data_IF_885575463584
#
_entry.id   IF_885575463584
#
_cell.length_a   1.000
_cell.length_b   1.000
_cell.length_c   1.000
_cell.angle_alpha   90.00
_cell.angle_beta   90.00
_cell.angle_gamma   90.00
#
_symmetry.space_group_name_H-M   'P 1'
#
loop_
_entity.id
_entity.type
_entity.pdbx_description
1 polymer ?
#
# COMPACT_ATOMS: atom_id res chain seq x y z
N UNK A 1 -5.20 -26.35 36.77
CA UNK A 1 -4.18 -26.40 35.85
C UNK A 1 -3.69 -24.90 36.24
N UNK A 2 -2.39 -24.97 36.90
CA UNK A 2 -2.20 -23.85 37.65
C UNK A 2 -1.87 -22.80 37.38
N UNK A 3 -2.48 -21.68 38.10
CA UNK A 3 -2.65 -20.05 38.46
C UNK A 3 -1.77 -19.44 37.22
N UNK A 4 -0.10 -19.80 37.26
CA UNK A 4 0.93 -19.56 36.97
C UNK A 4 0.83 -19.82 35.28
N UNK A 5 0.26 -20.99 34.97
CA UNK A 5 0.24 -21.75 33.81
C UNK A 5 -0.78 -20.15 32.65
N UNK A 6 -1.75 -20.16 33.48
CA UNK A 6 -2.74 -19.54 33.10
C UNK A 6 -2.28 -18.09 32.87
N UNK A 7 -1.62 -17.38 33.72
CA UNK A 7 -1.15 -16.29 33.59
C UNK A 7 -0.58 -15.76 32.56
N UNK A 8 0.67 -17.01 32.27
CA UNK A 8 1.42 -17.22 31.28
C UNK A 8 1.00 -17.32 29.83
N UNK A 9 -0.37 -18.07 29.72
CA UNK A 9 -0.97 -18.15 28.57
C UNK A 9 -1.47 -16.62 27.83
N UNK A 10 -2.40 -16.02 28.76
CA UNK A 10 -2.99 -14.88 28.91
C UNK A 10 -1.71 -13.86 28.86
N UNK A 11 -0.54 -13.26 29.10
CA UNK A 11 0.33 -13.04 28.71
C UNK A 11 0.73 -12.87 27.13
N UNK A 12 1.06 -14.34 26.80
CA UNK A 12 0.94 -14.99 25.57
C UNK A 12 0.42 -14.48 24.08
N UNK A 13 -0.99 -14.51 24.84
CA UNK A 13 -2.45 -14.03 23.68
C UNK A 13 -2.48 -12.79 23.76
N UNK A 14 -2.21 -11.45 24.92
CA UNK A 14 -2.04 -10.34 24.85
C UNK A 14 -0.83 -9.88 24.24
N UNK A 15 0.04 -10.69 24.11
CA UNK A 15 1.40 -9.83 23.21
C UNK A 15 1.39 -10.27 21.62
N UNK A 16 0.57 -11.13 21.48
CA UNK A 16 -0.14 -11.66 20.18
C UNK A 16 -0.99 -10.50 19.83
N UNK A 17 -1.90 -9.80 20.58
CA UNK A 17 -3.08 -9.31 20.18
C UNK A 17 -2.29 -7.67 19.83
N UNK A 18 -1.32 -7.07 20.31
CA UNK A 18 -0.57 -5.89 20.58
C UNK A 18 0.55 -5.59 18.83
N UNK A 19 1.12 -6.72 18.58
CA UNK A 19 1.62 -7.12 17.40
C UNK A 19 1.21 -6.87 15.94
N UNK A 20 -0.43 -6.92 15.60
CA UNK A 20 -0.99 -6.64 14.30
C UNK A 20 -1.95 -5.67 14.26
N UNK A 21 -0.99 -4.47 14.55
CA UNK A 21 -1.34 -2.89 13.97
C UNK A 21 -1.41 -2.94 12.27
N UNK A 22 -2.32 -3.01 11.48
CA UNK A 22 -2.56 -2.91 10.38
C UNK A 22 -2.45 -1.37 10.09
N UNK A 23 -1.20 -1.39 9.47
CA UNK A 23 -0.62 0.23 9.09
C UNK A 23 -2.14 0.42 7.94
N UNK A 24 -2.56 1.35 7.72
CA UNK A 24 -3.46 1.80 6.33
C UNK A 24 -1.67 1.67 5.21
N UNK A 25 -2.59 1.32 4.06
CA UNK A 25 -2.13 1.56 2.57
C UNK A 25 -1.23 3.05 2.57
N UNK A 26 -0.46 2.77 1.71
CA UNK A 26 -0.15 3.69 0.94
C UNK A 26 -1.01 4.97 0.51
N UNK A 27 -0.77 6.20 0.66
CA UNK A 27 -1.94 6.93 -0.32
C UNK A 27 -1.71 7.00 -1.86
N UNK A 28 -0.33 7.02 -2.09
CA UNK A 28 -0.24 6.04 -3.37
C UNK A 28 -0.34 4.67 -3.55
N UNK A 29 -0.55 4.19 -3.18
CA UNK A 29 -0.35 2.06 -3.19
C UNK A 29 -0.55 1.74 -4.82
N UNK A 30 -1.62 2.83 -5.17
CA UNK A 30 -2.20 2.40 -6.62
C UNK A 30 -0.73 2.22 -7.77
N UNK A 31 0.03 3.36 -7.29
CA UNK A 31 0.90 3.53 -8.13
C UNK A 31 2.09 2.89 -7.60
N UNK A 32 2.65 2.00 -6.80
CA UNK A 32 3.63 0.99 -6.50
C UNK A 32 3.96 0.18 -7.17
N UNK A 33 5.15 -0.89 -6.76
CA UNK A 33 4.88 -2.02 -7.42
C UNK A 33 5.63 -3.17 -6.75
N UNK A 34 4.64 -4.50 -6.72
CA UNK A 34 5.13 -5.86 -5.97
C UNK A 34 6.50 -5.81 -5.69
N UNK A 35 7.31 -5.85 -6.20
CA UNK A 35 8.82 -6.32 -6.36
C UNK A 35 9.94 -5.37 -5.31
N UNK A 36 9.30 -3.84 -5.67
CA UNK A 36 10.03 -3.22 -4.75
C UNK A 36 8.91 -2.86 -4.28
N UNK A 37 8.19 -2.77 -3.64
CA UNK A 37 7.31 -2.01 -2.47
C UNK A 37 6.64 -2.94 -1.70
N UNK A 38 6.29 -3.79 -2.15
CA UNK A 38 5.93 -5.01 -1.59
C UNK A 38 4.43 -4.67 -1.55
N UNK A 39 3.69 -3.56 -2.33
CA UNK A 39 2.27 -3.63 -2.55
C UNK A 39 1.89 -3.48 -3.97
N UNK A 40 1.02 -4.16 -4.49
CA UNK A 40 0.40 -4.80 -5.40
C UNK A 40 -0.27 -3.59 -6.33
N UNK A 41 0.69 -2.33 -6.81
CA UNK A 41 -0.02 -1.45 -7.71
C UNK A 41 0.12 -1.51 -8.97
N UNK A 42 0.10 -0.71 -10.01
CA UNK A 42 0.29 -0.60 -11.30
C UNK A 42 1.80 -0.37 -11.95
N UNK A 43 2.23 -0.31 -10.63
CA UNK A 43 3.94 -0.15 -11.31
C UNK A 43 4.58 1.37 -11.87
N UNK A 44 3.30 2.18 -11.72
CA UNK A 44 3.53 3.49 -12.69
C UNK A 44 4.81 4.36 -12.05
N UNK A 45 5.04 4.34 -10.97
CA UNK A 45 6.25 5.04 -10.39
C UNK A 45 7.48 4.42 -11.11
N UNK A 46 7.83 3.29 -10.79
CA UNK A 46 8.94 2.60 -11.43
C UNK A 46 8.87 2.55 -13.28
N UNK A 47 7.65 2.65 -14.18
CA UNK A 47 7.96 2.82 -15.60
C UNK A 47 8.13 4.35 -15.16
N UNK A 48 7.56 5.12 -14.79
CA UNK A 48 8.42 7.01 -15.10
C UNK A 48 10.32 6.85 -14.27
N UNK A 49 10.27 6.38 -13.42
CA UNK A 49 12.06 6.01 -13.12
C UNK A 49 12.75 5.69 -13.86
N UNK A 50 12.40 4.44 -14.28
CA UNK A 50 13.07 3.44 -15.03
C UNK A 50 12.93 3.67 -17.01
N UNK A 51 11.38 2.89 -17.17
CA UNK A 51 11.84 2.66 -18.73
C UNK A 51 11.50 4.34 -19.22
N UNK A 52 10.89 5.39 -18.53
CA UNK A 52 10.52 6.46 -19.63
C UNK A 52 11.51 7.62 -19.50
N UNK A 53 12.28 7.31 -18.20
CA UNK A 53 13.79 8.24 -18.01
C UNK A 53 14.12 9.03 -19.05
N UNK A 54 14.18 10.78 -19.36
CA UNK A 54 14.82 10.56 -20.43
C UNK A 54 13.80 11.14 -21.86
N UNK A 55 12.62 10.02 -22.12
CA UNK A 55 11.56 10.51 -22.90
C UNK A 55 10.94 11.52 -22.64
N UNK A 56 10.68 12.20 -23.99
CA UNK A 56 9.65 13.12 -23.86
C UNK A 56 8.33 13.08 -23.79
N UNK A 57 7.21 13.66 -23.17
CA UNK A 57 6.22 13.66 -23.24
C UNK A 57 5.37 14.29 -24.37
N UNK A 58 4.08 13.37 -24.70
CA UNK A 58 3.26 13.72 -25.52
C UNK A 58 1.93 14.44 -24.33
N UNK A 59 1.53 15.59 -25.20
CA UNK A 59 0.36 16.32 -24.99
C UNK A 59 -0.84 15.31 -25.55
N UNK A 60 -1.89 14.57 -24.05
CA UNK A 60 -2.80 13.95 -24.35
C UNK A 60 -3.98 14.80 -24.05
N UNK A 61 -5.17 14.93 -24.87
CA UNK A 61 -6.44 15.73 -24.52
C UNK A 61 -7.13 13.80 -23.65
N UNK A 62 -7.89 14.41 -22.60
CA UNK A 62 -8.40 13.26 -22.34
C UNK A 62 -10.09 13.66 -22.37
N UNK A 63 -11.27 13.24 -22.39
CA UNK A 63 -12.43 13.53 -22.18
C UNK A 63 -12.58 12.03 -21.07
N UNK A 64 -13.51 13.26 -20.19
CA UNK A 64 -14.27 12.37 -18.98
C UNK A 64 -15.35 12.43 -19.21
N UNK A 65 -16.62 11.13 -19.32
CA UNK A 65 -17.48 11.31 -19.81
C UNK A 65 -18.52 10.93 -18.42
N UNK A 66 -18.63 11.77 -17.73
CA UNK A 66 -19.33 11.47 -16.01
C UNK A 66 -20.09 12.81 -15.69
N UNK A 67 -20.48 13.17 -14.92
CA UNK A 67 -21.08 13.84 -14.13
C UNK A 67 -20.60 15.50 -14.09
N UNK A 68 -19.08 15.59 -14.47
CA UNK A 68 -18.55 16.40 -14.61
C UNK A 68 -17.41 16.53 -14.22
N UNK A 69 -16.56 17.34 -14.29
CA UNK A 69 -14.79 17.66 -13.80
C UNK A 69 -15.09 19.19 -13.21
N UNK A 70 -14.31 19.15 -11.41
CA UNK A 70 -14.22 20.62 -11.36
C UNK A 70 -12.62 20.60 -11.57
N UNK A 71 -12.74 21.83 -11.97
CA UNK A 71 -11.22 22.39 -12.76
C UNK A 71 -10.73 23.84 -12.19
#
# INVERSE_FOLDING_TARGET
MNLKKIMAACSLLLACTLGFSQTSAPNNWFNLDLAQDNVPGVSTERAYEQLLKGRKSNTVVVAVLDSGVDY
#
